data_IF_269924017133
#
_entry.id   IF_269924017133
#
_cell.length_a   1.000
_cell.length_b   1.000
_cell.length_c   1.000
_cell.angle_alpha   90.00
_cell.angle_beta   90.00
_cell.angle_gamma   90.00
#
_symmetry.space_group_name_H-M   'P 1'
#
loop_
_entity.id
_entity.type
_entity.pdbx_description
1 polymer ?
#
# COMPACT_ATOMS: atom_id res chain seq x y z
N UNK A 1 -13.92 22.43 16.76
CA UNK A 1 -14.22 21.99 15.62
C UNK A 1 -13.71 22.87 14.67
N UNK A 2 -12.19 22.86 13.71
CA UNK A 2 -12.02 24.03 13.10
C UNK A 2 -12.12 23.68 11.54
N UNK A 3 -13.11 24.12 10.54
CA UNK A 3 -12.67 24.05 8.89
C UNK A 3 -12.11 25.03 8.51
N UNK A 4 -11.50 24.56 7.64
CA UNK A 4 -10.79 25.67 6.38
C UNK A 4 -11.39 24.57 4.93
N UNK A 5 -12.32 25.88 4.27
CA UNK A 5 -12.77 26.10 2.82
C UNK A 5 -12.22 26.50 2.26
N UNK A 6 -12.01 26.23 1.03
CA UNK A 6 -11.33 26.91 -0.14
C UNK A 6 -11.73 26.48 -1.72
N UNK A 7 -12.63 27.03 -1.83
CA UNK A 7 -13.73 27.22 -3.14
C UNK A 7 -13.54 28.47 -3.76
N UNK A 8 -13.08 27.66 -5.48
CA UNK A 8 -13.27 28.45 -6.52
C UNK A 8 -11.47 29.29 -6.59
N UNK A 9 -10.86 29.41 -5.72
CA UNK A 9 -9.92 29.60 -5.27
C UNK A 9 -8.58 29.71 -6.13
N UNK A 10 -8.12 30.85 -6.31
CA UNK A 10 -6.43 30.47 -7.63
C UNK A 10 -5.25 30.54 -6.42
N UNK A 11 -4.47 29.65 -6.38
CA UNK A 11 -3.33 29.58 -5.57
C UNK A 11 -1.84 29.91 -6.49
N UNK A 12 -1.41 31.35 -6.31
CA UNK A 12 -0.34 31.60 -6.66
C UNK A 12 0.91 31.83 -6.04
N UNK A 13 2.11 31.06 -6.51
CA UNK A 13 2.68 31.28 -5.47
C UNK A 13 4.86 31.84 -6.22
N UNK A 14 5.17 32.78 -5.76
CA UNK A 14 6.32 33.49 -6.56
C UNK A 14 7.52 32.79 -5.66
N UNK A 15 8.54 32.94 -6.39
CA UNK A 15 9.77 31.58 -6.11
C UNK A 15 10.46 32.29 -4.87
N UNK A 16 9.75 32.78 -3.92
CA UNK A 16 10.55 33.66 -2.65
C UNK A 16 10.70 32.98 -1.44
N UNK A 17 9.65 32.04 -1.17
CA UNK A 17 9.22 31.23 0.32
C UNK A 17 10.14 29.79 0.04
N UNK A 18 11.63 29.62 1.25
CA UNK A 18 12.46 28.71 1.25
C UNK A 18 12.23 27.27 1.59
N UNK A 19 10.97 27.00 2.62
CA UNK A 19 10.38 25.69 2.27
C UNK A 19 8.77 25.48 3.25
N UNK A 20 8.59 24.51 3.32
CA UNK A 20 7.11 24.77 3.54
C UNK A 20 6.08 23.94 3.12
N UNK A 21 4.79 23.96 3.36
CA UNK A 21 3.30 24.26 2.93
C UNK A 21 2.57 24.77 2.65
N UNK A 22 1.43 25.46 1.65
CA UNK A 22 1.03 26.54 1.89
C UNK A 22 -0.26 26.67 2.66
N UNK A 23 -0.83 25.25 2.92
CA UNK A 23 -1.70 25.03 3.99
C UNK A 23 -1.19 23.96 4.75
N UNK A 24 -0.59 24.20 5.93
CA UNK A 24 -0.74 22.76 7.42
C UNK A 24 -1.46 23.04 8.10
N UNK A 25 -1.91 21.94 8.79
CA UNK A 25 -2.85 21.71 9.77
C UNK A 25 -1.86 22.65 10.96
N UNK A 26 -2.96 22.97 12.36
CA UNK A 26 -2.75 23.38 13.40
C UNK A 26 -3.23 21.61 14.16
N UNK A 27 -3.04 21.61 15.66
CA UNK A 27 -3.23 20.26 16.57
C UNK A 27 -4.87 20.10 16.54
N UNK A 28 -5.41 21.50 15.71
CA UNK A 28 -6.75 21.22 16.45
C UNK A 28 -8.02 21.29 15.24
N UNK A 29 -7.04 21.21 13.70
CA UNK A 29 -7.79 21.14 12.71
C UNK A 29 -8.49 19.95 12.42
N UNK A 30 -10.12 20.01 12.16
CA UNK A 30 -10.25 18.73 12.23
C UNK A 30 -10.74 18.51 10.38
N UNK A 31 -10.82 19.67 9.46
CA UNK A 31 -11.26 19.27 7.57
C UNK A 31 -10.59 20.45 7.12
N UNK A 32 -9.73 20.04 6.07
CA UNK A 32 -9.12 21.00 4.89
C UNK A 32 -10.31 20.37 3.68
N UNK A 33 -11.21 21.25 3.03
CA UNK A 33 -11.76 21.12 1.65
C UNK A 33 -11.12 22.08 0.72
N UNK A 34 -10.63 21.67 -0.27
CA UNK A 34 -10.42 22.39 -1.27
C UNK A 34 -11.68 21.97 -2.80
N UNK A 35 -11.89 22.70 -3.15
CA UNK A 35 -12.98 22.30 -4.50
C UNK A 35 -12.60 23.31 -5.36
N UNK A 36 -12.95 23.09 -6.78
CA UNK A 36 -12.85 24.15 -8.12
C UNK A 36 -11.80 24.98 -7.50
N UNK A 37 -10.60 24.50 -7.16
CA UNK A 37 -9.08 25.46 -7.31
C UNK A 37 -8.04 25.23 -8.11
N UNK A 38 -7.30 26.52 -8.50
CA UNK A 38 -6.43 26.29 -9.50
C UNK A 38 -5.52 26.97 -9.03
N UNK A 39 -4.35 25.65 -9.37
CA UNK A 39 -2.87 26.32 -8.77
C UNK A 39 -2.34 26.87 -10.68
N UNK A 40 -1.96 27.78 -10.30
CA UNK A 40 -1.24 28.66 -11.72
C UNK A 40 0.41 29.18 -11.12
N UNK A 41 1.91 28.45 -11.96
CA UNK A 41 3.02 29.54 -11.64
C UNK A 41 2.84 30.11 -12.76
N UNK A 42 3.73 31.15 -12.11
CA UNK A 42 3.62 32.63 -13.05
C UNK A 42 4.71 32.51 -14.24
N UNK A 43 5.38 31.66 -14.72
CA UNK A 43 6.17 31.25 -15.16
C UNK A 43 5.80 30.04 -15.59
N UNK A 44 6.30 29.44 -17.41
CA UNK A 44 6.45 27.92 -17.55
C UNK A 44 7.72 27.34 -16.63
N UNK A 45 7.47 26.38 -15.78
CA UNK A 45 8.24 25.65 -15.28
C UNK A 45 8.59 26.38 -13.80
N UNK A 46 8.38 26.94 -13.00
CA UNK A 46 8.62 27.56 -12.38
C UNK A 46 8.96 26.50 -11.06
N UNK A 47 10.43 26.51 -10.99
CA UNK A 47 11.12 25.53 -9.35
C UNK A 47 10.18 26.07 -8.33
N UNK A 48 10.13 25.56 -7.40
CA UNK A 48 8.91 26.09 -5.83
C UNK A 48 10.02 25.06 -4.86
N UNK A 49 9.73 25.60 -3.96
CA UNK A 49 10.64 24.69 -2.64
C UNK A 49 8.84 24.05 -1.82
N UNK A 50 7.40 24.35 -1.99
CA UNK A 50 6.61 24.96 -1.19
C UNK A 50 5.60 23.75 -1.60
N UNK A 51 4.80 23.08 -0.81
CA UNK A 51 4.17 21.72 -1.03
C UNK A 51 3.05 22.65 -1.37
N UNK A 52 1.77 22.28 -1.75
CA UNK A 52 0.50 22.56 -1.37
C UNK A 52 -0.20 22.69 0.26
N UNK A 53 -0.68 21.19 0.66
CA UNK A 53 -0.90 20.92 1.89
C UNK A 53 -0.27 19.71 2.01
N UNK A 54 0.14 20.18 3.37
CA UNK A 54 0.52 19.12 4.49
C UNK A 54 -0.35 18.59 5.50
N UNK A 55 -0.96 17.38 6.09
CA UNK A 55 -1.82 16.99 6.92
C UNK A 55 -1.42 16.21 7.87
N UNK A 56 -1.41 16.58 9.32
CA UNK A 56 -0.67 15.90 10.16
C UNK A 56 -2.57 14.89 11.02
N UNK A 57 -3.42 15.98 11.51
CA UNK A 57 -4.61 15.87 12.30
C UNK A 57 -5.63 16.27 11.75
N UNK A 58 -6.91 15.19 11.39
CA UNK A 58 -7.69 15.59 10.60
C UNK A 58 -7.95 14.95 9.42
N UNK A 59 -8.98 15.37 8.36
CA UNK A 59 -9.01 14.89 6.91
C UNK A 59 -9.16 16.32 6.24
N UNK A 60 -8.18 15.35 4.94
CA UNK A 60 -8.29 16.69 3.66
C UNK A 60 -9.10 15.82 2.69
N UNK A 61 -10.40 16.62 2.35
CA UNK A 61 -10.76 16.70 1.04
C UNK A 61 -10.39 16.98 -0.22
N UNK A 62 -10.40 16.88 -1.71
CA UNK A 62 -9.67 17.58 -2.75
C UNK A 62 -10.55 17.20 -3.56
N UNK A 63 -11.34 18.22 -4.20
CA UNK A 63 -12.40 17.94 -5.84
C UNK A 63 -12.02 19.04 -6.54
N UNK A 64 -11.89 18.78 -7.52
CA UNK A 64 -11.42 19.33 -8.96
C UNK A 64 -10.92 20.22 -9.10
N UNK A 65 -9.57 19.89 -8.29
CA UNK A 65 -8.50 20.43 -7.95
C UNK A 65 -7.01 20.31 -9.75
N UNK A 66 -6.99 21.65 -10.15
CA UNK A 66 -6.47 21.45 -11.24
C UNK A 66 -4.76 22.04 -11.03
N UNK A 67 -3.74 21.31 -11.34
CA UNK A 67 -2.16 21.49 -11.16
C UNK A 67 -1.73 21.19 -12.51
N UNK A 68 -0.72 22.27 -13.12
CA UNK A 68 0.16 21.99 -14.39
C UNK A 68 1.10 22.64 -13.99
N UNK A 69 2.26 22.21 -15.00
CA UNK A 69 3.43 22.74 -15.60
C UNK A 69 4.53 23.15 -14.38
N UNK A 70 4.68 22.09 -13.57
CA UNK A 70 5.30 22.62 -12.11
C UNK A 70 6.44 21.41 -11.66
N UNK A 71 7.65 22.26 -11.51
CA UNK A 71 9.06 21.56 -10.53
C UNK A 71 8.81 21.83 -9.37
N UNK A 72 8.62 20.88 -8.32
CA UNK A 72 8.64 21.07 -7.09
C UNK A 72 9.97 20.16 -6.37
N UNK A 73 10.81 21.19 -5.17
CA UNK A 73 12.09 20.54 -5.35
C UNK A 73 12.26 20.12 -3.83
N UNK A 74 12.62 19.31 -3.14
CA UNK A 74 12.13 18.74 -1.41
C UNK A 74 11.01 18.18 -0.80
N UNK A 75 9.88 18.29 -1.88
CA UNK A 75 9.13 17.99 -1.40
C UNK A 75 7.75 18.20 -2.23
N UNK A 76 6.69 17.06 -1.40
CA UNK A 76 5.56 16.95 -2.29
C UNK A 76 4.54 17.92 -2.50
N UNK A 77 3.48 18.23 -3.74
CA UNK A 77 2.24 18.44 -3.80
C UNK A 77 1.09 18.41 -2.63
N UNK A 78 0.71 17.10 -2.27
CA UNK A 78 -0.03 17.27 -1.29
C UNK A 78 0.85 15.70 -0.31
N UNK A 79 1.07 16.10 1.01
CA UNK A 79 1.29 15.14 1.72
C UNK A 79 0.51 14.49 2.96
N UNK A 80 -0.63 13.83 3.15
CA UNK A 80 -1.03 13.29 3.93
C UNK A 80 -0.07 12.51 5.29
N UNK A 81 0.90 12.63 6.34
CA UNK A 81 1.41 12.39 7.56
C UNK A 81 1.02 11.40 7.87
N UNK A 82 1.65 10.67 8.86
CA UNK A 82 1.56 9.54 9.75
C UNK A 82 1.11 9.88 11.20
N UNK A 83 0.12 10.63 11.47
CA UNK A 83 -0.69 10.77 12.46
C UNK A 83 -1.35 10.17 13.18
N UNK A 84 -1.89 9.69 14.14
CA UNK A 84 -2.74 8.88 15.13
C UNK A 84 -4.05 9.89 14.71
N UNK A 85 -4.19 11.17 14.56
CA UNK A 85 -5.40 11.77 14.21
C UNK A 85 -5.92 12.20 12.90
N UNK A 86 -5.25 11.37 11.83
CA UNK A 86 -5.73 11.70 10.74
C UNK A 86 -6.33 10.39 10.33
N UNK A 87 -7.84 11.48 9.50
CA UNK A 87 -8.91 10.54 9.04
C UNK A 87 -8.58 10.12 7.88
N UNK A 88 -10.24 9.73 7.38
CA UNK A 88 -9.81 9.31 5.68
C UNK A 88 -9.73 10.50 4.52
N UNK A 89 -8.97 10.18 4.20
CA UNK A 89 -8.51 11.98 2.94
C UNK A 89 -8.89 11.19 1.51
N UNK A 90 -9.13 12.11 0.71
CA UNK A 90 -9.90 11.68 -0.78
C UNK A 90 -9.19 13.19 -1.61
N UNK A 91 -8.57 12.40 -3.09
CA UNK A 91 -8.55 13.71 -3.98
C UNK A 91 -9.49 12.80 -5.42
N UNK A 92 -10.37 13.32 -5.58
CA UNK A 92 -11.26 13.27 -6.39
C UNK A 92 -11.45 14.07 -7.82
N UNK A 93 -11.93 14.03 -8.96
CA UNK A 93 -11.81 14.62 -9.90
C UNK A 93 -11.07 15.83 -10.34
N UNK A 94 -9.67 15.94 -9.78
CA UNK A 94 -8.61 16.95 -9.99
C UNK A 94 -7.74 16.52 -11.07
N UNK A 95 -6.97 17.11 -11.71
CA UNK A 95 -5.76 17.00 -13.21
C UNK A 95 -4.18 16.93 -12.18
N UNK A 96 -3.46 16.63 -12.19
CA UNK A 96 -2.53 16.47 -12.31
C UNK A 96 -1.14 16.15 -13.44
N UNK A 97 -0.70 17.42 -14.17
CA UNK A 97 -0.14 16.96 -15.75
C UNK A 97 1.21 17.87 -15.73
N UNK A 98 2.06 17.14 -15.72
CA UNK A 98 3.53 17.60 -16.23
C UNK A 98 4.37 18.48 -14.88
N UNK A 99 4.31 17.44 -13.95
CA UNK A 99 4.23 17.60 -12.41
C UNK A 99 5.87 17.11 -11.98
N UNK A 100 6.71 17.67 -12.19
CA UNK A 100 8.45 16.77 -11.69
C UNK A 100 8.59 17.29 -9.99
N UNK A 101 8.76 16.38 -9.31
CA UNK A 101 9.75 16.02 -8.13
C UNK A 101 11.04 15.96 -8.38
N UNK A 102 12.12 17.10 -7.41
CA UNK A 102 13.78 17.24 -7.85
C UNK A 102 13.85 17.43 -5.89
N UNK A 103 15.12 16.96 -5.69
CA UNK A 103 15.99 17.57 -4.46
C UNK A 103 16.09 16.05 -3.95
N UNK A 104 17.00 16.43 -2.37
CA UNK A 104 17.59 15.57 -2.03
C UNK A 104 17.34 13.90 -1.36
N UNK A 105 17.53 12.68 -1.66
CA UNK A 105 17.21 11.36 -1.45
C UNK A 105 16.00 10.96 -1.84
N UNK A 106 15.28 11.89 -2.66
CA UNK A 106 14.29 11.25 -3.86
C UNK A 106 13.20 9.99 -3.25
N UNK A 107 12.87 9.69 -2.19
CA UNK A 107 12.29 8.56 -1.76
C UNK A 107 10.43 9.39 -2.25
N UNK A 108 9.51 8.82 -2.68
CA UNK A 108 8.40 9.30 -2.61
C UNK A 108 7.60 9.55 -4.11
N UNK A 109 6.46 9.60 -4.00
CA UNK A 109 5.82 10.60 -5.53
C UNK A 109 5.44 12.14 -5.42
N UNK A 110 5.18 12.61 -6.30
CA UNK A 110 5.13 13.93 -6.68
C UNK A 110 3.55 14.07 -5.54
N UNK A 111 2.45 13.02 -4.81
CA UNK A 111 1.91 13.09 -3.69
C UNK A 111 2.01 12.32 -2.97
N UNK A 112 1.69 12.20 -1.98
CA UNK A 112 2.31 11.38 -0.49
C UNK A 112 1.11 10.80 0.27
N UNK A 113 0.90 9.80 0.83
CA UNK A 113 -0.15 9.00 1.95
C UNK A 113 0.71 8.06 2.36
N UNK A 114 0.48 8.61 4.05
CA UNK A 114 0.79 7.13 5.03
C UNK A 114 -0.46 7.04 5.44
N UNK A 115 -0.53 5.69 5.31
CA UNK A 115 -1.69 4.86 5.58
C UNK A 115 -1.46 4.26 7.04
N UNK A 116 -2.21 4.51 8.44
CA UNK A 116 -1.88 3.65 9.92
C UNK A 116 -3.62 3.65 9.86
N UNK A 117 -3.55 2.49 10.80
CA UNK A 117 -4.75 2.13 11.41
C UNK A 117 -5.59 3.11 11.97
N UNK A 118 -5.63 4.43 11.82
CA UNK A 118 -6.33 5.44 11.93
C UNK A 118 -7.27 5.98 10.47
N UNK A 119 -6.37 6.08 10.08
CA UNK A 119 -6.68 7.06 8.15
C UNK A 119 -6.69 5.52 7.51
N UNK A 120 -6.68 4.21 7.75
CA UNK A 120 -6.02 2.85 6.68
C UNK A 120 -7.21 3.44 5.72
N UNK A 121 -7.44 4.53 4.71
CA UNK A 121 -7.71 4.63 3.39
C UNK A 121 -7.77 5.82 3.03
N UNK A 122 -7.30 5.82 1.59
CA UNK A 122 -6.51 7.87 1.37
C UNK A 122 -6.87 7.14 -0.44
N UNK A 123 -8.48 7.50 -0.55
CA UNK A 123 -8.88 7.56 -1.98
C UNK A 123 -9.05 8.33 -3.17
N UNK A 124 -8.08 7.74 -4.02
CA UNK A 124 -7.79 9.00 -5.15
C UNK A 124 -8.57 8.38 -6.58
N UNK A 125 -9.38 9.35 -7.23
CA UNK A 125 -9.90 9.24 -8.36
C UNK A 125 -9.97 10.71 -9.40
N UNK A 126 -8.47 10.58 -9.77
CA UNK A 126 -7.94 11.85 -10.37
C UNK A 126 -7.54 11.26 -11.72
N UNK A 127 -7.22 12.30 -12.22
CA UNK A 127 -5.67 12.08 -13.62
C UNK A 127 -4.03 12.26 -12.82
N UNK A 128 -3.72 11.88 -13.72
CA UNK A 128 -2.44 12.11 -12.95
C UNK A 128 -1.52 11.74 -14.79
N UNK A 129 -1.11 13.26 -15.36
CA UNK A 129 -0.57 12.94 -16.75
C UNK A 129 1.35 13.14 -16.62
N UNK A 130 2.01 12.73 -16.87
CA UNK A 130 3.36 13.50 -17.04
C UNK A 130 3.65 13.72 -15.20
N UNK A 131 3.82 12.96 -14.12
CA UNK A 131 3.94 12.68 -13.18
C UNK A 131 5.06 12.37 -12.79
N UNK A 132 6.36 13.22 -12.55
CA UNK A 132 7.56 12.29 -11.97
C UNK A 132 8.62 12.76 -10.92
N UNK A 133 9.52 11.68 -10.91
CA UNK A 133 10.48 12.05 -9.81
C UNK A 133 11.64 12.04 -10.11
N UNK A 134 12.40 12.54 -10.14
CA UNK A 134 13.66 13.13 -10.76
C UNK A 134 14.67 12.19 -9.79
N UNK A 135 14.73 10.93 -9.75
CA UNK A 135 15.65 9.86 -9.15
C UNK A 135 16.33 8.60 -9.88
N UNK A 136 17.42 8.39 -9.12
CA UNK A 136 18.07 6.70 -9.97
C UNK A 136 17.98 5.86 -9.49
N UNK A 137 16.63 6.00 -8.64
CA UNK A 137 16.36 4.65 -7.53
C UNK A 137 14.57 4.02 -7.37
N UNK A 138 14.55 4.70 -8.55
CA UNK A 138 13.29 3.90 -9.05
C UNK A 138 12.05 4.04 -8.80
N UNK A 139 12.18 4.82 -7.28
CA UNK A 139 10.29 5.18 -7.37
C UNK A 139 9.81 6.31 -7.85
N UNK A 140 9.15 6.27 -8.75
CA UNK A 140 8.97 7.12 -9.63
C UNK A 140 7.12 7.27 -9.90
N UNK A 141 6.74 7.91 -10.03
CA UNK A 141 5.24 8.30 -9.91
C UNK A 141 4.56 9.35 -9.22
N UNK A 142 3.18 9.77 -9.97
CA UNK A 142 2.49 10.57 -9.28
C UNK A 142 1.96 10.56 -7.74
N UNK A 143 1.85 8.96 -7.19
CA UNK A 143 1.82 8.98 -5.61
C UNK A 143 2.49 7.81 -5.18
N UNK A 144 3.00 7.82 -3.76
CA UNK A 144 3.96 7.32 -3.29
C UNK A 144 2.88 6.78 -1.77
N UNK A 145 2.72 5.38 -1.33
CA UNK A 145 1.43 5.08 -0.21
C UNK A 145 2.60 4.38 0.91
N UNK A 146 2.81 4.59 1.96
CA UNK A 146 3.24 4.16 2.85
C UNK A 146 2.49 3.23 3.70
N UNK A 147 2.00 2.26 4.03
CA UNK A 147 1.19 1.52 4.82
C UNK A 147 2.20 1.06 6.05
N UNK A 148 1.28 1.84 6.87
CA UNK A 148 2.43 1.17 8.71
C UNK A 148 2.11 -0.46 8.66
N UNK A 149 2.94 -1.23 9.32
CA UNK A 149 3.41 -2.43 9.19
C UNK A 149 1.86 -2.86 10.66
N UNK A 150 1.38 -2.06 11.34
CA UNK A 150 0.51 -2.12 12.34
C UNK A 150 -0.96 -2.91 11.58
N UNK A 151 -0.96 -1.96 10.03
CA UNK A 151 -2.00 -2.11 9.03
C UNK A 151 -2.14 -3.26 8.64
N UNK A 152 -0.79 -3.74 8.17
CA UNK A 152 -0.56 -5.20 7.55
C UNK A 152 -0.71 -6.28 8.35
N UNK A 153 -2.23 -6.86 8.88
CA UNK A 153 -2.60 -7.69 9.91
C UNK A 153 -2.96 -9.04 8.85
N UNK A 154 -1.70 -9.86 8.24
CA UNK A 154 -1.60 -10.88 7.87
C UNK A 154 -1.65 -11.94 8.51
N UNK A 155 -2.91 -12.21 9.09
CA UNK A 155 -3.20 -13.32 9.56
C UNK A 155 -3.48 -14.52 8.81
N UNK A 156 -2.65 -15.03 9.35
CA UNK A 156 -1.99 -16.95 8.35
C UNK A 156 -3.86 -17.49 8.57
N UNK A 157 -4.38 -17.61 7.69
CA UNK A 157 -5.41 -18.21 7.50
C UNK A 157 -4.84 -19.80 7.80
N UNK A 158 -5.76 -20.19 9.08
CA UNK A 158 -5.32 -21.87 9.06
C UNK A 158 -5.84 -22.90 8.22
N UNK A 159 -5.30 -23.66 7.22
CA UNK A 159 -5.61 -24.72 6.41
C UNK A 159 -7.02 -25.60 6.86
N UNK A 160 -7.25 -25.44 8.15
CA UNK A 160 -8.27 -26.32 8.61
C UNK A 160 -9.42 -25.59 9.81
N UNK A 161 -10.61 -25.28 8.97
CA UNK A 161 -11.17 -24.86 10.15
C UNK A 161 -12.67 -25.83 9.96
N UNK A 162 -13.08 -26.57 10.81
CA UNK A 162 -14.62 -27.56 10.09
C UNK A 162 -15.59 -27.25 9.52
N UNK A 163 -15.33 -25.75 8.93
CA UNK A 163 -16.33 -25.01 8.67
C UNK A 163 -16.05 -24.65 7.19
N UNK A 164 -14.33 -24.69 7.07
CA UNK A 164 -14.00 -24.76 4.97
C UNK A 164 -14.60 -25.74 4.70
N UNK A 165 -15.34 -25.13 3.50
CA UNK A 165 -16.16 -26.23 2.39
C UNK A 165 -15.02 -25.92 1.17
N UNK A 166 -13.92 -25.00 1.66
CA UNK A 166 -12.79 -25.21 -0.23
C UNK A 166 -11.70 -25.84 0.13
N UNK A 167 -11.77 -26.65 0.03
CA UNK A 167 -10.10 -27.43 -0.11
C UNK A 167 -9.21 -26.97 -1.12
N UNK A 168 -8.63 -25.90 -0.57
CA UNK A 168 -7.53 -25.44 -1.07
C UNK A 168 -6.20 -26.12 -1.31
N UNK A 169 -6.27 -26.15 -2.49
CA UNK A 169 -4.61 -26.69 -2.56
C UNK A 169 -3.40 -26.19 -2.18
N UNK A 170 -2.96 -26.93 -1.55
CA UNK A 170 -1.60 -26.09 -1.18
C UNK A 170 -0.37 -26.96 -2.53
N UNK A 171 -0.42 -25.62 -3.56
CA UNK A 171 0.83 -26.11 -4.59
C UNK A 171 1.20 -25.08 -4.90
N UNK A 172 2.25 -25.29 -5.45
CA UNK A 172 3.02 -24.39 -6.53
C UNK A 172 2.54 -24.04 -7.96
N UNK A 173 1.62 -24.88 -8.46
CA UNK A 173 1.21 -24.65 -9.67
C UNK A 173 -0.09 -25.26 -10.05
N UNK A 174 -0.19 -25.46 -11.04
CA UNK A 174 -1.44 -26.31 -11.99
C UNK A 174 -1.35 -28.02 -11.32
N UNK A 175 -2.58 -28.85 -11.31
CA UNK A 175 -2.77 -30.31 -11.70
C UNK A 175 -1.50 -30.91 -12.41
N UNK A 176 -1.75 -30.63 -13.59
CA UNK A 176 -1.00 -31.06 -14.56
C UNK A 176 0.61 -30.42 -14.15
N UNK A 177 1.19 -29.85 -13.74
CA UNK A 177 2.32 -29.67 -13.36
C UNK A 177 2.67 -30.22 -11.71
N UNK A 178 1.94 -29.97 -11.25
CA UNK A 178 2.55 -31.18 -9.61
C UNK A 178 2.14 -32.50 -10.10
N UNK A 179 2.18 -32.95 -11.11
CA UNK A 179 1.77 -34.44 -11.17
C UNK A 179 3.22 -34.39 -12.23
N UNK A 180 3.99 -33.68 -13.13
CA UNK A 180 4.49 -33.71 -14.08
C UNK A 180 6.40 -33.30 -12.67
N UNK A 181 6.18 -32.90 -11.84
CA UNK A 181 7.40 -32.35 -10.94
C UNK A 181 6.84 -33.06 -9.35
N UNK A 182 6.83 -34.02 -8.74
CA UNK A 182 6.72 -34.70 -7.76
C UNK A 182 7.07 -34.38 -6.87
N UNK A 183 8.58 -33.38 -6.81
CA UNK A 183 9.05 -32.52 -5.74
C UNK A 183 8.69 -31.82 -5.14
N UNK A 184 7.43 -31.09 -5.83
CA UNK A 184 6.51 -29.98 -5.21
C UNK A 184 5.57 -30.61 -4.63
N UNK A 185 5.16 -31.63 -4.46
CA UNK A 185 4.46 -32.38 -3.26
C UNK A 185 5.08 -32.98 -2.20
N UNK A 186 6.33 -32.85 -1.91
CA UNK A 186 7.08 -33.78 -1.20
C UNK A 186 7.79 -32.64 -0.03
N UNK A 187 7.32 -32.90 1.55
CA UNK A 187 7.81 -32.26 2.10
C UNK A 187 9.07 -33.19 3.23
N UNK A 188 9.66 -32.98 3.54
CA UNK A 188 10.91 -33.41 4.86
C UNK A 188 10.80 -33.22 6.52
N UNK A 189 11.06 -33.74 6.98
CA UNK A 189 11.41 -33.45 8.67
C UNK A 189 12.54 -32.78 8.73
N UNK A 190 12.43 -31.62 8.91
CA UNK A 190 13.56 -30.46 9.14
C UNK A 190 14.61 -30.57 8.00
N UNK A 191 15.74 -31.05 8.11
CA UNK A 191 17.09 -31.37 7.08
C UNK A 191 17.15 -32.60 6.71
N UNK A 192 15.94 -33.81 7.14
CA UNK A 192 16.69 -34.92 6.73
C UNK A 192 15.58 -35.32 5.27
N UNK A 193 16.48 -35.12 4.63
CA UNK A 193 16.09 -35.90 2.88
C UNK A 193 15.78 -37.32 2.70
N UNK A 194 16.22 -37.94 3.65
CA UNK A 194 16.25 -39.47 3.32
C UNK A 194 14.92 -39.90 3.61
N UNK A 195 13.81 -38.94 4.11
CA UNK A 195 12.36 -39.37 4.78
C UNK A 195 11.57 -38.39 4.15
N UNK A 196 10.64 -38.71 2.64
CA UNK A 196 10.01 -37.68 2.02
C UNK A 196 8.40 -38.07 2.40
N UNK A 197 8.00 -37.07 3.02
CA UNK A 197 6.57 -37.28 3.21
C UNK A 197 5.81 -36.25 2.19
N UNK A 198 5.25 -37.40 1.74
CA UNK A 198 3.94 -36.30 0.76
C UNK A 198 2.86 -35.66 1.23
N UNK A 199 3.07 -34.89 0.67
CA UNK A 199 1.97 -33.49 1.15
C UNK A 199 0.98 -33.34 0.58
N UNK A 200 0.53 -34.27 -0.67
CA UNK A 200 -0.86 -34.97 -1.41
C UNK A 200 -1.27 -35.94 -0.16
N UNK A 201 -2.59 -34.83 0.12
CA UNK A 201 -3.79 -36.21 0.66
C UNK A 201 -4.44 -36.83 -0.23
N UNK A 202 -4.18 -38.06 -0.35
CA UNK A 202 -4.94 -39.55 -0.55
C UNK A 202 -6.13 -39.11 -0.32
N UNK A 203 -7.20 -38.50 -1.16
CA UNK A 203 -8.51 -38.95 -0.90
C UNK A 203 -8.72 -40.29 -1.88
N UNK A 204 -8.62 -41.47 -1.25
CA UNK A 204 -9.19 -42.45 -1.15
C UNK A 204 -10.29 -42.53 0.46
N UNK A 205 -11.26 -43.21 -0.05
CA UNK A 205 -12.04 -43.36 1.23
C UNK A 205 -10.64 -44.43 1.94
N UNK A 206 -11.22 -44.13 3.75
CA UNK A 206 -10.15 -44.40 4.47
C UNK A 206 -10.61 -46.61 4.23
N UNK A 207 -10.44 -47.61 3.13
CA UNK A 207 -10.07 -48.55 3.71
C UNK A 207 -9.55 -48.93 4.93
N UNK A 208 -9.70 -49.62 5.65
CA UNK A 208 -9.61 -49.73 7.56
C UNK A 208 -8.30 -50.52 7.17
N UNK A 209 -7.26 -50.18 5.98
CA UNK A 209 -6.06 -51.29 5.77
C UNK A 209 -4.80 -50.30 5.84
N UNK A 210 -5.06 -48.83 6.38
CA UNK A 210 -3.67 -48.62 6.45
C UNK A 210 -2.61 -48.59 7.55
N UNK A 211 -2.17 -49.29 7.45
CA UNK A 211 -1.10 -49.73 8.73
C UNK A 211 0.27 -48.77 8.80
N UNK A 212 0.93 -48.19 9.76
CA UNK A 212 1.82 -47.55 9.90
C UNK A 212 3.15 -48.62 9.30
N UNK A 213 4.08 -48.39 8.49
CA UNK A 213 5.40 -49.14 8.23
C UNK A 213 5.75 -49.14 10.04
N UNK A 214 5.77 -50.68 9.89
CA UNK A 214 6.95 -50.86 11.25
C UNK A 214 8.31 -50.78 10.71
N UNK A 215 9.03 -50.20 11.80
CA UNK A 215 10.27 -49.75 11.83
C UNK A 215 10.98 -50.93 13.03
N UNK A 216 12.35 -51.53 13.26
CA UNK A 216 12.92 -52.25 14.10
C UNK A 216 12.61 -51.83 15.40
N UNK A 217 12.59 -50.59 15.85
CA UNK A 217 12.81 -50.11 17.00
C UNK A 217 11.02 -49.28 17.52
N UNK A 218 10.10 -49.98 16.48
CA UNK A 218 8.56 -49.16 16.99
C UNK A 218 7.81 -50.39 17.34
N UNK A 219 6.94 -49.89 18.76
CA UNK A 219 6.09 -50.85 19.03
C UNK A 219 4.94 -49.65 18.83
N UNK A 220 4.21 -49.91 17.46
CA UNK A 220 3.26 -49.36 17.02
C UNK A 220 1.99 -49.76 17.85
N UNK A 221 1.41 -49.04 18.95
CA UNK A 221 0.22 -49.57 19.40
C UNK A 221 -0.87 -48.95 18.35
N UNK A 222 -0.98 -49.73 17.43
CA UNK A 222 -2.18 -49.82 15.92
C UNK A 222 -3.45 -49.74 16.76
N UNK A 223 -4.16 -48.21 16.77
CA UNK A 223 -5.46 -48.18 17.45
C UNK A 223 -5.07 -47.62 18.68
N UNK A 224 -4.93 -46.20 18.74
CA UNK A 224 -5.79 -45.54 20.30
C UNK A 224 -7.32 -45.03 19.45
N UNK A 225 -8.01 -45.12 20.61
CA UNK A 225 -9.20 -45.27 20.71
C UNK A 225 -9.70 -43.70 20.91
#
# INVERSE_FOLDING_TARGET
MGYLYLIKITFSINVSALEGYIIKESTQSTKIYIDNCLKKTTTSLSIIKIGLAKVRYGILNIYNFNIKELIIQERSVIKVDEGTNVGLNNISGSQFENIQRTGDNQKGGVNEGYLVSNNGKFTVSSTFKDCKVSNSNGIEGAFYIKISEDLMNITAVSIRTKSSLSKTKIGAQSDEYEKADLNNIMGYDGTDTSLAIPLYYVYTDINQQIYHVKNADSTPNGIDI
#
